data_IF_249586768825
#
_entry.id   IF_249586768825
#
_cell.length_a   1.000
_cell.length_b   1.000
_cell.length_c   1.000
_cell.angle_alpha   90.00
_cell.angle_beta   90.00
_cell.angle_gamma   90.00
#
_symmetry.space_group_name_H-M   'P 1'
#
loop_
_entity.id
_entity.type
_entity.pdbx_description
1 polymer ?
#
# COMPACT_ATOMS: atom_id res chain seq x y z
N UNK A 1 -20.27 19.64 1.12
CA UNK A 1 -20.81 18.41 1.05
C UNK A 1 -20.17 17.73 1.88
N UNK A 2 -21.22 16.77 2.66
CA UNK A 2 -20.68 15.13 3.24
C UNK A 2 -20.24 14.53 2.56
N UNK A 3 -18.69 14.02 3.83
CA UNK A 3 -18.12 13.07 3.24
C UNK A 3 -18.42 11.69 3.95
N UNK A 4 -18.07 10.51 3.64
CA UNK A 4 -18.18 9.11 4.39
C UNK A 4 -18.15 9.09 5.98
N UNK A 5 -17.31 10.09 6.62
CA UNK A 5 -16.48 9.45 7.70
C UNK A 5 -16.78 11.15 8.51
N UNK A 6 -17.52 11.99 7.80
CA UNK A 6 -17.37 13.18 8.31
C UNK A 6 -18.10 13.33 10.36
N UNK A 7 -17.61 13.99 11.09
CA UNK A 7 -17.80 13.94 12.32
C UNK A 7 -17.07 12.54 13.08
N UNK A 8 -16.34 11.67 12.61
CA UNK A 8 -15.43 10.46 12.82
C UNK A 8 -13.91 11.32 13.31
N UNK A 9 -13.83 10.99 14.78
CA UNK A 9 -12.51 11.71 15.19
C UNK A 9 -11.47 10.50 14.95
N UNK A 10 -10.29 10.73 14.86
CA UNK A 10 -9.22 9.62 14.86
C UNK A 10 -8.00 10.17 14.93
N UNK A 11 -7.33 9.89 16.51
CA UNK A 11 -6.16 9.62 16.91
C UNK A 11 -5.36 8.98 16.31
N UNK A 12 -4.31 9.64 15.56
CA UNK A 12 -3.26 8.89 14.83
C UNK A 12 -1.92 9.02 15.77
N UNK A 13 -1.70 8.42 16.64
CA UNK A 13 -0.52 8.12 17.42
C UNK A 13 0.69 7.40 16.36
N UNK A 14 0.31 7.04 15.28
CA UNK A 14 1.23 6.07 14.36
C UNK A 14 2.64 6.34 13.92
N UNK A 15 3.58 5.94 13.46
CA UNK A 15 4.58 6.64 12.72
C UNK A 15 4.95 6.11 11.50
N UNK A 16 6.08 6.23 10.68
CA UNK A 16 6.15 5.87 9.77
C UNK A 16 5.60 5.87 8.14
N UNK A 17 5.07 4.57 7.79
CA UNK A 17 4.15 3.91 6.69
C UNK A 17 2.69 3.81 7.15
N UNK A 18 2.16 2.71 7.36
CA UNK A 18 1.02 1.81 7.71
C UNK A 18 0.45 2.34 8.35
N UNK A 19 0.46 2.72 9.40
CA UNK A 19 -0.28 3.78 10.09
C UNK A 19 -0.61 5.53 9.45
N UNK A 20 0.06 5.83 9.17
CA UNK A 20 -0.23 7.01 8.88
C UNK A 20 -0.90 6.61 7.86
N UNK A 21 -0.67 5.86 6.41
CA UNK A 21 -1.20 5.94 5.16
C UNK A 21 -2.64 5.29 5.56
N UNK A 22 -2.60 4.52 6.89
CA UNK A 22 -4.32 4.32 7.18
C UNK A 22 -5.31 5.35 7.44
N UNK A 23 -4.55 6.03 8.38
CA UNK A 23 -5.30 7.56 8.82
C UNK A 23 -5.11 8.72 7.72
N UNK A 24 -4.60 8.54 6.64
CA UNK A 24 -4.53 9.59 5.61
C UNK A 24 -5.82 9.48 4.77
N UNK A 25 -6.02 7.85 4.72
CA UNK A 25 -6.78 7.27 3.82
C UNK A 25 -8.52 7.84 4.37
N UNK A 26 -8.60 7.29 5.83
CA UNK A 26 -9.95 7.84 6.99
C UNK A 26 -9.92 9.34 6.57
N UNK A 27 -8.79 10.04 6.99
CA UNK A 27 -8.86 11.59 6.43
C UNK A 27 -9.27 11.90 5.04
N UNK A 28 -8.85 11.23 3.87
CA UNK A 28 -9.26 11.72 2.72
C UNK A 28 -11.18 11.08 2.79
N UNK A 29 -11.57 10.42 3.19
CA UNK A 29 -12.73 10.31 3.28
C UNK A 29 -13.87 10.84 4.63
N UNK A 30 -13.05 11.90 4.72
CA UNK A 30 -13.75 12.89 5.46
C UNK A 30 -13.78 12.96 7.17
N UNK A 31 -13.11 11.61 7.60
CA UNK A 31 -12.39 11.57 8.93
C UNK A 31 -11.76 12.58 9.54
N UNK A 32 -11.70 13.65 11.07
CA UNK A 32 -11.23 14.38 11.84
C UNK A 32 -9.79 13.74 11.56
N UNK A 33 -8.72 13.82 11.62
CA UNK A 33 -7.50 12.97 12.05
C UNK A 33 -6.52 14.16 12.59
N UNK A 34 -6.47 13.86 14.02
CA UNK A 34 -5.18 14.16 14.70
C UNK A 34 -3.96 13.46 14.98
N UNK A 35 -3.02 13.66 14.27
CA UNK A 35 -1.80 13.57 14.84
C UNK A 35 -1.05 14.03 15.91
N UNK A 36 -0.50 12.93 16.63
CA UNK A 36 0.45 12.92 17.84
C UNK A 36 1.48 12.72 17.20
N UNK A 37 2.55 13.69 17.49
CA UNK A 37 3.84 13.57 17.27
C UNK A 37 4.97 14.07 18.32
N UNK A 38 6.74 13.65 18.47
CA UNK A 38 7.11 13.74 19.41
C UNK A 38 7.36 15.44 19.19
N UNK A 39 7.84 15.86 20.24
CA UNK A 39 7.92 17.35 20.55
C UNK A 39 9.45 17.79 19.77
N UNK A 40 9.81 18.64 19.18
CA UNK A 40 11.02 18.70 18.49
C UNK A 40 11.62 17.82 17.09
N UNK A 41 11.08 16.58 16.75
CA UNK A 41 11.70 15.44 15.92
C UNK A 41 10.60 15.12 15.01
N UNK A 42 9.16 14.93 15.32
CA UNK A 42 8.14 14.74 14.97
C UNK A 42 8.20 13.28 14.87
N UNK A 43 7.45 12.65 13.92
CA UNK A 43 7.50 11.56 13.20
C UNK A 43 8.98 11.04 12.70
N UNK A 44 9.39 10.05 12.31
CA UNK A 44 10.74 9.89 11.90
C UNK A 44 10.89 9.98 10.58
N UNK A 45 10.10 10.09 9.72
CA UNK A 45 9.93 10.11 8.41
C UNK A 45 10.07 11.44 8.01
N UNK A 46 9.93 12.78 8.81
CA UNK A 46 10.14 14.26 8.57
C UNK A 46 11.71 14.49 8.74
N UNK A 47 12.55 13.58 8.91
CA UNK A 47 13.53 13.71 8.57
C UNK A 47 14.55 12.95 7.32
N UNK A 48 13.39 11.68 6.99
CA UNK A 48 14.27 11.02 5.56
C UNK A 48 13.39 11.77 4.53
N UNK A 49 15.01 12.05 3.79
CA UNK A 49 15.49 12.73 2.60
C UNK A 49 16.65 12.14 2.00
N UNK A 50 16.91 13.07 1.39
CA UNK A 50 16.66 13.67 0.20
C UNK A 50 15.27 12.44 -0.84
N UNK A 51 14.38 13.11 -1.18
CA UNK A 51 14.05 14.87 -1.44
C UNK A 51 13.48 15.41 -0.31
N UNK A 52 13.96 16.54 0.14
CA UNK A 52 13.37 17.83 0.72
C UNK A 52 12.44 18.79 -0.52
N UNK A 53 11.48 19.20 -0.04
CA UNK A 53 10.24 20.42 -1.12
C UNK A 53 11.45 21.68 -0.33
N UNK A 54 10.82 22.90 -1.18
CA UNK A 54 11.40 23.84 -0.63
C UNK A 54 11.68 24.78 0.55
N UNK A 55 10.50 24.00 1.25
CA UNK A 55 10.28 24.52 2.93
C UNK A 55 10.50 23.20 3.44
N UNK A 56 12.06 22.45 3.24
CA UNK A 56 12.32 21.75 4.04
C UNK A 56 11.33 20.38 4.57
N UNK A 57 10.34 20.18 3.76
CA UNK A 57 9.56 19.44 4.33
C UNK A 57 10.03 17.80 3.36
N UNK A 58 10.39 16.61 4.37
CA UNK A 58 10.19 15.40 3.62
C UNK A 58 9.11 15.19 2.31
N UNK A 59 9.67 14.53 1.39
CA UNK A 59 8.60 14.00 0.65
C UNK A 59 7.98 12.51 1.05
N UNK A 60 8.85 12.11 1.94
CA UNK A 60 8.11 10.44 2.51
C UNK A 60 6.90 11.09 3.85
N UNK A 61 7.14 12.00 4.17
CA UNK A 61 6.35 12.72 5.33
C UNK A 61 5.20 13.14 4.50
N UNK A 62 5.07 14.39 3.49
CA UNK A 62 4.47 14.58 2.49
C UNK A 62 3.40 13.34 1.74
N UNK A 63 3.73 11.77 1.77
CA UNK A 63 3.13 10.85 1.04
C UNK A 63 2.12 10.12 1.76
N UNK A 64 1.88 10.62 3.12
CA UNK A 64 0.93 9.81 3.82
C UNK A 64 0.84 10.54 5.13
N UNK A 65 0.60 12.04 5.11
CA UNK A 65 -0.22 13.05 6.16
C UNK A 65 -0.75 13.71 5.67
N UNK A 66 -1.50 13.77 4.25
CA UNK A 66 -2.44 14.89 4.03
C UNK A 66 -3.61 15.00 4.90
N UNK A 67 -4.68 15.67 5.04
CA UNK A 67 -5.98 15.76 5.72
C UNK A 67 -5.96 15.60 7.45
N UNK A 68 -4.26 16.00 8.27
CA UNK A 68 -4.18 15.56 9.27
C UNK A 68 -3.76 16.80 9.98
N UNK A 69 -4.08 16.86 11.29
CA UNK A 69 -3.97 17.85 12.04
C UNK A 69 -2.54 17.92 12.93
N UNK A 70 -1.41 18.28 13.03
CA UNK A 70 -0.27 17.72 14.13
C UNK A 70 -0.67 18.45 15.56
N UNK A 71 -0.21 17.68 16.21
CA UNK A 71 0.00 18.08 17.80
C UNK A 71 1.41 17.88 18.03
N UNK A 72 2.37 17.92 18.79
CA UNK A 72 3.19 17.83 19.42
C UNK A 72 2.91 17.73 21.12
N UNK A 73 2.83 16.13 21.39
CA UNK A 73 2.96 16.00 22.78
C UNK A 73 3.95 14.81 23.22
N UNK A 74 4.70 14.66 24.34
CA UNK A 74 5.54 14.00 24.83
C UNK A 74 4.69 12.55 25.70
N UNK A 75 4.39 11.79 24.66
CA UNK A 75 4.11 10.42 25.32
C UNK A 75 5.02 10.10 26.89
N UNK A 76 6.23 10.35 26.74
CA UNK A 76 7.23 9.74 28.10
C UNK A 76 6.82 10.64 29.46
N UNK A 77 6.15 11.64 28.81
CA UNK A 77 5.89 12.61 30.59
C UNK A 77 4.71 11.96 30.71
N UNK A 78 4.14 12.27 32.45
CA UNK A 78 2.53 12.15 32.83
C UNK A 78 1.46 12.85 32.15
N UNK A 79 2.16 14.50 31.95
CA UNK A 79 1.08 15.51 31.42
C UNK A 79 1.14 15.34 29.30
N UNK A 80 1.91 14.81 28.35
CA UNK A 80 1.49 14.20 27.42
C UNK A 80 0.71 12.51 27.16
N UNK A 81 1.33 11.91 28.28
CA UNK A 81 0.13 10.51 28.44
C UNK A 81 -1.29 11.40 28.72
N UNK A 82 -1.29 12.26 29.69
CA UNK A 82 -3.17 12.09 30.21
C UNK A 82 -3.66 13.10 29.14
N UNK A 83 -2.86 13.90 28.59
CA UNK A 83 -3.36 14.77 27.31
C UNK A 83 -3.84 13.88 25.68
N UNK A 84 -2.86 12.78 25.66
CA UNK A 84 -3.22 11.40 24.93
C UNK A 84 -4.65 10.90 25.48
N UNK A 85 -4.35 10.74 26.32
CA UNK A 85 -5.83 9.76 27.57
C UNK A 85 -7.22 10.46 27.24
N UNK A 86 -7.05 11.97 27.48
CA UNK A 86 -8.01 12.80 27.66
C UNK A 86 -8.80 12.98 25.97
N UNK A 87 -7.98 12.78 24.85
CA UNK A 87 -8.01 13.13 23.38
C UNK A 87 -8.73 12.09 23.06
N UNK A 88 -8.25 10.56 23.40
CA UNK A 88 -8.75 9.71 23.16
C UNK A 88 -10.35 9.01 23.78
N UNK A 89 -10.34 9.84 24.98
CA UNK A 89 -11.75 9.17 25.36
C UNK A 89 -13.01 9.81 24.59
N UNK A 90 -12.84 10.91 23.79
CA UNK A 90 -13.62 11.82 22.91
C UNK A 90 -13.18 10.89 21.35
N UNK A 91 -12.20 10.15 21.47
CA UNK A 91 -11.97 9.72 19.93
C UNK A 91 -13.29 8.13 19.48
N UNK A 92 -12.94 8.64 17.95
CA UNK A 92 -13.78 7.00 17.50
C UNK A 92 -13.21 5.89 17.20
N UNK A 93 -11.75 6.19 16.99
CA UNK A 93 -10.50 5.63 16.71
C UNK A 93 -9.22 6.00 17.46
N UNK A 94 -8.54 5.29 17.61
CA UNK A 94 -7.26 5.36 17.78
C UNK A 94 -6.39 4.19 16.64
N UNK A 95 -5.27 4.92 16.11
CA UNK A 95 -4.32 4.17 15.45
C UNK A 95 -3.06 4.50 15.60
N UNK A 96 -2.42 3.32 16.22
CA UNK A 96 -0.53 3.23 16.90
C UNK A 96 -0.02 1.89 15.82
N UNK A 97 1.53 2.22 16.10
CA UNK A 97 2.36 1.14 15.60
C UNK A 97 3.55 1.23 16.89
N UNK A 98 3.36 1.37 17.87
CA UNK A 98 4.43 0.98 18.62
C UNK A 98 4.69 -0.66 19.38
N UNK A 99 5.60 -0.83 19.40
CA UNK A 99 6.20 -1.92 20.20
C UNK A 99 5.80 -2.41 21.35
N UNK A 100 4.80 -3.10 21.46
CA UNK A 100 3.69 -4.38 22.61
C UNK A 100 4.47 -3.48 23.82
N UNK A 101 3.26 -3.29 24.73
CA UNK A 101 3.31 -2.44 26.39
C UNK A 101 4.09 -1.26 25.81
N UNK A 102 4.50 -1.04 24.80
CA UNK A 102 5.57 0.68 24.93
C UNK A 102 4.02 1.75 25.54
N UNK A 103 2.72 1.88 24.88
CA UNK A 103 2.07 2.79 25.06
C UNK A 103 1.58 2.93 26.70
N UNK A 104 1.61 1.27 27.21
CA UNK A 104 0.86 1.01 28.49
C UNK A 104 1.73 1.56 29.78
N UNK A 105 3.06 1.24 29.25
CA UNK A 105 4.31 1.34 30.24
C UNK A 105 3.79 3.37 30.34
N UNK A 106 3.49 3.99 29.63
CA UNK A 106 3.55 5.28 29.75
C UNK A 106 1.90 5.88 29.98
N UNK A 107 1.38 5.00 30.62
CA UNK A 107 -0.09 5.34 30.92
C UNK A 107 -0.85 5.23 30.08
N UNK A 108 -0.64 4.95 29.20
CA UNK A 108 -1.58 5.18 27.93
C UNK A 108 -2.31 3.10 27.88
N UNK A 109 -2.90 3.07 28.63
CA UNK A 109 -3.75 1.53 28.55
C UNK A 109 -5.10 1.19 27.40
N UNK A 110 -4.98 0.61 26.72
CA UNK A 110 -5.71 0.83 25.26
C UNK A 110 -6.92 -0.15 26.23
N UNK A 111 -6.84 -0.98 26.81
CA UNK A 111 -8.04 -1.86 27.93
C UNK A 111 -8.66 -0.71 28.33
N UNK A 112 -8.53 -0.06 29.07
CA UNK A 112 -9.08 0.93 30.30
C UNK A 112 -9.52 2.48 28.90
N UNK A 113 -8.93 2.21 28.06
CA UNK A 113 -9.83 3.46 27.08
C UNK A 113 -10.98 2.94 26.67
N UNK A 114 -10.68 1.45 26.17
CA UNK A 114 -11.67 0.81 25.45
C UNK A 114 -13.15 1.26 26.24
N UNK A 115 -13.02 0.73 27.77
CA UNK A 115 -13.75 0.44 28.92
C UNK A 115 -14.45 1.37 29.00
N UNK A 116 -13.79 2.91 29.38
CA UNK A 116 -13.82 4.34 29.36
C UNK A 116 -14.61 4.70 28.07
N UNK A 117 -14.43 4.19 27.32
CA UNK A 117 -15.50 4.94 26.14
C UNK A 117 -15.71 3.78 25.04
N UNK A 118 -17.08 3.52 25.15
CA UNK A 118 -18.13 1.99 24.23
C UNK A 118 -17.80 2.45 22.63
N UNK A 119 -17.64 3.52 22.30
CA UNK A 119 -17.71 4.03 21.11
C UNK A 119 -16.04 3.71 20.44
N UNK A 120 -15.51 3.90 21.45
CA UNK A 120 -14.02 3.66 20.94
C UNK A 120 -13.36 2.41 20.33
N UNK A 121 -12.72 2.54 18.93
CA UNK A 121 -12.06 1.35 18.25
C UNK A 121 -10.10 1.27 18.41
N UNK A 122 -9.77 0.57 19.06
CA UNK A 122 -8.40 0.69 19.12
C UNK A 122 -7.86 -0.21 17.95
N UNK A 123 -6.79 0.38 17.23
CA UNK A 123 -6.22 -0.06 15.66
C UNK A 123 -4.44 -0.53 15.70
N UNK A 124 -4.18 -1.44 16.47
CA UNK A 124 -2.80 -1.54 16.59
C UNK A 124 -2.21 -1.79 15.10
N UNK A 125 -1.42 -1.82 14.67
CA UNK A 125 -0.53 -2.18 13.40
C UNK A 125 0.63 -2.41 13.91
N UNK A 126 0.63 -3.68 13.74
CA UNK A 126 1.95 -4.53 14.31
C UNK A 126 2.97 -5.23 13.20
N UNK A 127 4.17 -5.40 13.41
CA UNK A 127 5.22 -6.51 12.57
C UNK A 127 4.73 -7.79 12.30
N UNK A 128 4.91 -8.40 13.33
CA UNK A 128 4.89 -10.10 13.28
C UNK A 128 3.29 -10.42 14.13
N UNK A 129 2.09 -9.39 14.68
CA UNK A 129 1.12 -9.80 15.12
C UNK A 129 1.40 -9.55 16.78
N UNK A 130 0.17 -9.62 17.62
CA UNK A 130 -0.15 -9.37 19.00
C UNK A 130 1.07 -9.90 19.95
N UNK A 131 1.41 -11.27 19.69
CA UNK A 131 2.00 -11.69 20.28
C UNK A 131 3.31 -11.75 20.60
N UNK A 132 4.08 -11.01 19.43
CA UNK A 132 5.48 -10.63 18.88
C UNK A 132 5.94 -9.19 19.29
N UNK A 133 7.06 -9.24 19.85
CA UNK A 133 7.80 -8.30 20.52
C UNK A 133 8.93 -8.08 19.19
N UNK A 134 9.02 -8.54 17.88
CA UNK A 134 10.10 -8.17 17.35
C UNK A 134 9.76 -7.04 16.34
N UNK A 135 10.57 -6.25 16.58
CA UNK A 135 10.32 -5.02 14.93
C UNK A 135 10.05 -5.76 13.82
N UNK A 136 9.09 -5.15 13.57
CA UNK A 136 9.00 -5.27 11.86
C UNK A 136 8.94 -4.06 10.93
N UNK A 137 9.53 -4.15 9.99
CA UNK A 137 10.34 -3.11 9.14
C UNK A 137 9.14 -3.96 7.84
N UNK A 138 8.91 -3.07 6.86
CA UNK A 138 8.37 -4.00 5.68
C UNK A 138 9.27 -4.32 4.79
N UNK A 139 10.71 -3.96 4.74
CA UNK A 139 12.17 -5.10 4.38
C UNK A 139 12.44 -6.42 4.72
N UNK A 140 12.14 -6.73 5.83
CA UNK A 140 12.33 -7.47 7.09
C UNK A 140 10.99 -8.63 6.42
N UNK A 141 9.63 -8.04 6.70
CA UNK A 141 8.55 -8.66 6.07
C UNK A 141 8.48 -9.18 4.72
N UNK A 142 9.07 -8.28 4.13
CA UNK A 142 9.23 -9.27 2.34
C UNK A 142 9.92 -10.25 2.49
N UNK A 143 11.22 -10.42 3.03
CA UNK A 143 12.18 -11.37 3.52
C UNK A 143 11.44 -12.74 3.94
N UNK A 144 10.63 -12.45 4.99
CA UNK A 144 10.08 -13.52 5.38
C UNK A 144 8.42 -14.01 4.98
N UNK A 145 7.72 -13.24 4.54
CA UNK A 145 6.33 -13.63 4.09
C UNK A 145 6.90 -14.27 2.58
N UNK A 146 7.71 -14.28 1.92
CA UNK A 146 8.08 -15.58 1.28
C UNK A 146 7.94 -13.98 -0.68
N UNK A 147 8.20 -13.14 -0.57
CA UNK A 147 7.63 -12.37 -1.71
C UNK A 147 9.33 -12.29 -1.83
N UNK A 148 10.31 -11.92 -1.24
CA UNK A 148 11.10 -11.73 -2.24
C UNK A 148 12.04 -13.51 -2.80
N UNK A 149 11.52 -14.33 -2.19
CA UNK A 149 11.25 -15.53 -3.50
C UNK A 149 11.39 -15.81 -4.58
N UNK A 150 9.96 -14.98 -4.68
CA UNK A 150 9.42 -14.80 -6.15
C UNK A 150 9.90 -13.78 -7.00
N UNK A 151 10.66 -12.93 -6.07
CA UNK A 151 10.43 -11.68 -6.79
C UNK A 151 12.00 -11.95 -7.50
N UNK A 152 12.42 -11.72 -9.35
CA UNK A 152 13.60 -11.07 -9.18
C UNK A 152 14.28 -12.46 -10.53
N UNK A 153 15.11 -11.94 -11.49
CA UNK A 153 15.26 -13.20 -12.32
C UNK A 153 15.37 -14.22 -11.69
N UNK A 154 15.10 -15.22 -12.63
CA UNK A 154 14.98 -16.76 -12.32
C UNK A 154 16.19 -17.49 -11.81
N UNK A 155 17.78 -17.05 -12.34
CA UNK A 155 18.99 -17.00 -12.02
C UNK A 155 19.72 -16.01 -11.12
N UNK A 156 19.17 -14.71 -10.43
CA UNK A 156 19.35 -13.66 -10.37
C UNK A 156 19.34 -14.05 -8.30
N UNK A 157 19.58 -13.04 -7.54
CA UNK A 157 19.30 -13.74 -6.20
C UNK A 157 17.57 -12.48 -6.00
N UNK A 158 17.34 -13.00 -4.62
CA UNK A 158 15.96 -12.54 -4.12
C UNK A 158 15.80 -11.03 -4.39
N UNK A 159 15.13 -10.82 -4.98
CA UNK A 159 15.15 -9.09 -4.80
C UNK A 159 13.26 -8.06 -4.25
N UNK A 160 13.61 -7.54 -3.09
CA UNK A 160 12.68 -6.76 -2.75
C UNK A 160 11.72 -6.33 -3.83
N UNK A 161 10.56 -6.03 -3.36
CA UNK A 161 9.47 -4.61 -4.73
C UNK A 161 9.98 -3.23 -4.25
N UNK A 162 9.73 -2.59 -5.39
CA UNK A 162 10.32 -1.16 -5.17
C UNK A 162 9.90 -0.14 -4.42
N UNK A 163 8.60 -0.57 -3.76
CA UNK A 163 7.89 -0.11 -2.14
C UNK A 163 8.04 -0.44 -1.09
N UNK A 164 7.71 -0.07 -0.65
CA UNK A 164 7.39 -0.60 0.90
C UNK A 164 5.74 -1.16 0.87
N UNK A 165 5.89 -2.24 0.74
CA UNK A 165 4.46 -2.75 -0.30
C UNK A 165 3.56 -3.28 0.64
N UNK A 166 4.48 -4.21 1.92
CA UNK A 166 3.85 -5.13 2.74
C UNK A 166 3.21 -3.60 4.17
N UNK A 167 4.05 -2.77 4.34
CA UNK A 167 3.16 -1.51 4.89
C UNK A 167 1.77 -1.21 4.55
N UNK A 168 1.88 -0.70 2.98
CA UNK A 168 0.62 0.04 2.20
C UNK A 168 -0.07 -0.83 2.06
N UNK A 169 0.03 -2.53 2.41
CA UNK A 169 -0.78 -3.45 2.23
C UNK A 169 -1.96 -3.46 4.05
N UNK A 170 -0.97 -3.58 4.84
CA UNK A 170 -1.03 -3.59 6.04
C UNK A 170 -2.08 -1.99 6.34
N UNK A 171 -1.66 -0.92 5.88
CA UNK A 171 -2.33 0.42 6.11
C UNK A 171 -3.73 0.17 5.14
N UNK A 172 -3.80 -0.07 4.49
CA UNK A 172 -4.73 -0.59 3.25
C UNK A 172 -5.75 -1.53 4.39
N UNK A 173 -5.42 -2.55 4.64
CA UNK A 173 -5.82 -3.58 5.73
C UNK A 173 -6.28 -3.08 7.28
N UNK A 174 -5.76 -2.12 8.14
CA UNK A 174 -6.00 -1.56 8.65
C UNK A 174 -6.77 -0.64 8.95
N UNK A 175 -6.95 0.39 7.50
CA UNK A 175 -8.54 0.82 6.97
C UNK A 175 -9.94 0.39 6.93
N UNK A 176 -9.52 -0.70 6.17
CA UNK A 176 -11.35 -1.43 6.00
C UNK A 176 -11.34 -2.08 7.13
N UNK A 177 -10.29 -2.81 8.15
CA UNK A 177 -11.06 -3.42 9.17
C UNK A 177 -11.83 -2.37 10.04
N UNK A 178 -11.09 -1.14 10.14
CA UNK A 178 -11.43 -0.02 11.08
C UNK A 178 -13.19 0.48 10.92
N UNK A 179 -13.01 0.65 8.98
CA UNK A 179 -14.10 0.63 8.51
C UNK A 179 -15.55 -0.56 8.74
N UNK A 180 -14.73 -1.44 8.51
CA UNK A 180 -15.80 -2.68 8.64
C UNK A 180 -16.07 -2.07 10.13
N UNK A 181 -15.50 -1.75 11.40
CA UNK A 181 -16.17 -1.94 12.87
C UNK A 181 -17.03 -0.86 12.72
N UNK A 182 -16.33 0.20 12.06
CA UNK A 182 -17.24 1.46 12.24
C UNK A 182 -18.67 1.38 11.69
N UNK A 183 -19.07 0.71 10.66
CA UNK A 183 -19.98 0.02 9.76
C UNK A 183 -20.72 -0.78 11.13
N UNK A 184 -20.38 -1.70 11.89
CA UNK A 184 -21.01 -2.45 12.79
C UNK A 184 -20.62 -1.91 14.16
N UNK A 185 -20.55 -0.86 14.33
CA UNK A 185 -20.39 -0.44 15.85
C UNK A 185 -21.08 -0.85 16.90
N UNK A 186 -22.25 -1.32 16.22
CA UNK A 186 -23.39 -1.21 17.43
C UNK A 186 -23.68 -3.01 17.37
N UNK A 187 -22.78 -3.83 17.14
CA UNK A 187 -22.35 -4.95 17.25
C UNK A 187 -21.07 -5.59 18.05
N UNK A 188 -20.66 -4.33 17.88
CA UNK A 188 -19.15 -4.40 18.87
C UNK A 188 -19.17 -4.34 20.60
N UNK A 189 -20.26 -5.00 20.97
CA UNK A 189 -20.19 -4.83 22.66
C UNK A 189 -19.27 -5.11 23.36
N UNK A 190 -18.57 -5.61 23.40
CA UNK A 190 -17.00 -6.23 24.26
C UNK A 190 -15.89 -5.45 24.00
N UNK A 191 -14.89 -4.99 25.18
CA UNK A 191 -13.61 -4.70 24.79
C UNK A 191 -12.80 -5.31 23.74
N UNK A 192 -12.87 -6.42 23.72
CA UNK A 192 -11.79 -7.37 22.80
C UNK A 192 -12.44 -7.36 21.06
N UNK A 193 -13.68 -7.36 20.96
CA UNK A 193 -14.26 -7.01 19.21
C UNK A 193 -13.70 -5.84 19.29
N UNK A 194 -13.44 -4.77 19.73
CA UNK A 194 -13.32 -3.07 19.66
C UNK A 194 -11.70 -3.08 19.24
N UNK A 195 -11.03 -3.84 19.71
CA UNK A 195 -9.15 -4.29 19.63
C UNK A 195 -9.00 -4.75 18.63
N UNK A 196 -8.63 -4.13 17.61
CA UNK A 196 -8.21 -4.66 16.46
C UNK A 196 -6.40 -4.39 16.27
N UNK A 197 -6.08 -6.16 15.53
CA UNK A 197 -4.92 -5.75 15.50
C UNK A 197 -4.48 -6.38 13.42
N UNK A 198 -3.52 -5.68 13.14
CA UNK A 198 -3.12 -5.83 11.89
C UNK A 198 -1.82 -6.04 11.86
N UNK A 199 -1.15 -6.94 11.31
CA UNK A 199 0.09 -7.92 11.22
C UNK A 199 0.57 -7.16 9.42
N UNK A 200 1.31 -6.60 9.24
CA UNK A 200 2.22 -6.77 8.07
C UNK A 200 2.44 -8.35 7.70
N UNK A 201 2.68 -9.02 8.41
CA UNK A 201 3.26 -9.84 8.48
C UNK A 201 2.39 -11.23 7.84
N UNK A 202 1.00 -10.63 8.12
CA UNK A 202 0.02 -11.67 8.30
C UNK A 202 -0.96 -10.67 6.44
N UNK A 203 -0.41 -9.62 6.21
CA UNK A 203 -0.88 -8.81 5.37
C UNK A 203 -0.16 -9.24 4.28
N UNK A 204 1.21 -9.61 4.33
CA UNK A 204 1.90 -9.95 3.15
C UNK A 204 2.01 -11.26 2.96
N UNK A 205 1.49 -12.15 3.52
CA UNK A 205 0.91 -13.37 3.35
C UNK A 205 0.14 -13.66 3.03
N UNK A 206 -1.45 -12.56 3.14
CA UNK A 206 -2.44 -12.96 2.34
C UNK A 206 -2.46 -12.08 1.34
N UNK A 207 -1.94 -11.46 0.66
CA UNK A 207 -1.45 -10.92 -0.83
C UNK A 207 -0.48 -11.83 -1.50
N UNK A 208 0.04 -12.67 -1.57
CA UNK A 208 0.39 -14.17 -1.80
C UNK A 208 -0.56 -14.76 -2.78
N UNK A 209 -2.20 -14.71 -2.18
CA UNK A 209 -3.13 -14.94 -2.79
C UNK A 209 -3.16 -16.33 -3.90
N UNK A 210 -2.68 -16.59 -5.44
CA UNK A 210 -2.48 -17.83 -6.16
C UNK A 210 -1.31 -18.32 -5.82
N UNK A 211 -0.95 -17.66 -5.44
CA UNK A 211 1.03 -18.03 -5.25
C UNK A 211 0.62 -19.08 -4.16
N UNK A 212 0.27 -18.33 -2.86
CA UNK A 212 0.07 -19.48 -1.37
C UNK A 212 -0.76 -20.30 -2.40
N UNK A 213 -1.92 -20.53 -2.64
CA UNK A 213 -2.68 -21.48 -3.23
C UNK A 213 -2.09 -22.56 -4.04
N UNK A 214 -1.33 -21.95 -4.96
CA UNK A 214 -0.35 -22.99 -5.74
C UNK A 214 0.62 -23.89 -5.01
N UNK A 215 0.76 -23.23 -3.71
CA UNK A 215 2.25 -24.09 -3.35
C UNK A 215 1.99 -25.01 -2.13
N UNK A 216 0.35 -24.44 -1.42
CA UNK A 216 -0.28 -25.27 -0.23
C UNK A 216 -1.17 -26.44 -1.05
N UNK A 217 -1.31 -26.18 -2.37
CA UNK A 217 -1.98 -27.60 -2.86
C UNK A 217 -1.45 -28.39 -4.23
N UNK A 218 0.24 -27.96 -4.52
CA UNK A 218 1.27 -28.62 -4.85
C UNK A 218 1.74 -29.16 -3.69
N UNK A 219 1.57 -28.40 -2.65
CA UNK A 219 3.09 -29.15 -1.98
C UNK A 219 4.80 -28.91 -2.61
N UNK A 220 4.84 -27.66 -3.30
CA UNK A 220 5.73 -26.91 -4.27
C UNK A 220 6.20 -25.59 -4.02
N UNK A 221 7.43 -25.30 -3.37
CA UNK A 221 8.17 -23.61 -3.31
C UNK A 221 7.41 -23.09 -4.15
N UNK A 222 6.93 -21.88 -5.05
CA UNK A 222 7.17 -21.23 -5.84
C UNK A 222 8.68 -20.98 -6.31
N UNK A 223 8.65 -20.61 -7.67
CA UNK A 223 10.25 -20.21 -8.16
C UNK A 223 9.91 -18.64 -9.25
N UNK A 224 11.34 -17.63 -8.49
CA UNK A 224 11.03 -16.77 -9.96
C UNK A 224 11.40 -16.98 -10.92
N UNK A 225 10.04 -15.99 -11.86
CA UNK A 225 10.40 -16.16 -13.18
C UNK A 225 10.46 -14.76 -14.14
N UNK A 226 11.54 -13.75 -13.51
CA UNK A 226 11.60 -12.19 -13.66
C UNK A 226 10.44 -11.76 -13.74
N UNK A 227 10.07 -11.77 -15.47
CA UNK A 227 8.85 -10.76 -16.22
C UNK A 227 7.78 -11.80 -16.48
N UNK A 228 8.09 -12.93 -16.98
CA UNK A 228 7.29 -13.71 -16.84
C UNK A 228 6.36 -14.48 -16.10
N UNK A 229 4.75 -14.98 -16.69
CA UNK A 229 3.71 -15.52 -16.40
C UNK A 229 4.28 -16.82 -16.01
N UNK A 230 4.08 -17.52 -14.88
CA UNK A 230 4.12 -19.15 -14.71
C UNK A 230 3.52 -19.73 -15.84
N UNK A 231 2.05 -19.63 -15.69
CA UNK A 231 1.25 -20.39 -16.48
C UNK A 231 0.34 -19.63 -17.59
N UNK A 232 1.32 -18.77 -18.46
CA UNK A 232 0.65 -17.93 -19.42
C UNK A 232 1.79 -17.88 -20.27
N UNK A 233 1.81 -17.59 -21.95
CA UNK A 233 2.44 -17.59 -22.76
C UNK A 233 1.62 -17.26 -24.13
N UNK A 234 2.06 -15.92 -24.61
CA UNK A 234 3.01 -15.17 -23.73
C UNK A 234 2.65 -14.15 -22.89
N UNK A 235 3.03 -13.74 -22.11
CA UNK A 235 2.81 -13.00 -21.06
C UNK A 235 3.77 -12.54 -20.03
N UNK A 236 4.57 -11.76 -20.64
CA UNK A 236 5.77 -11.05 -19.91
C UNK A 236 6.46 -9.74 -20.96
N UNK A 237 7.66 -9.67 -20.58
CA UNK A 237 8.58 -8.35 -20.66
C UNK A 237 9.02 -8.83 -22.21
N UNK A 238 8.85 -7.79 -23.13
CA UNK A 238 10.04 -7.84 -24.43
C UNK A 238 10.29 -6.41 -25.18
N UNK A 239 12.18 -6.71 -25.63
CA UNK A 239 12.66 -5.52 -25.81
C UNK A 239 12.03 -4.80 -27.38
N UNK A 240 11.18 -3.45 -27.15
CA UNK A 240 11.44 -3.22 -28.18
C UNK A 240 12.81 -2.41 -28.64
N UNK A 241 12.34 -1.63 -29.96
CA UNK A 241 13.85 -1.12 -30.25
C UNK A 241 14.49 0.19 -29.96
N UNK A 242 13.59 0.69 -28.91
CA UNK A 242 13.61 1.83 -28.32
C UNK A 242 13.13 1.80 -26.88
N UNK A 243 12.35 0.86 -25.65
CA UNK A 243 12.09 0.57 -24.71
C UNK A 243 11.26 -0.98 -24.60
N UNK A 244 11.06 -1.27 -23.28
CA UNK A 244 10.11 -2.17 -23.19
C UNK A 244 9.05 -2.22 -23.07
N UNK A 245 8.50 -3.29 -23.38
CA UNK A 245 6.75 -3.61 -23.82
C UNK A 245 6.87 -4.95 -22.85
N UNK A 246 5.05 -4.58 -22.44
CA UNK A 246 4.89 -5.67 -21.54
C UNK A 246 3.45 -6.43 -22.77
N UNK A 247 3.45 -7.77 -22.94
CA UNK A 247 2.50 -8.05 -23.86
C UNK A 247 1.86 -9.55 -22.98
N UNK A 248 0.32 -9.28 -22.62
CA UNK A 248 -0.47 -9.94 -21.44
C UNK A 248 -1.29 -10.81 -22.64
N UNK A 249 -1.09 -12.47 -23.15
CA UNK A 249 -1.83 -13.06 -23.81
C UNK A 249 -2.84 -13.98 -22.87
N UNK A 250 -4.29 -13.97 -22.49
CA UNK A 250 -4.61 -14.67 -21.52
C UNK A 250 -5.48 -15.74 -22.00
N UNK A 251 -5.73 -15.42 -23.18
CA UNK A 251 -6.64 -16.33 -24.08
C UNK A 251 -5.69 -17.54 -25.45
N UNK A 252 -6.27 -18.20 -25.88
CA UNK A 252 -5.70 -19.13 -27.31
C UNK A 252 -5.87 -18.02 -28.75
N UNK A 253 -7.56 -17.51 -28.25
CA UNK A 253 -8.11 -16.31 -29.18
C UNK A 253 -6.84 -14.83 -29.27
N UNK A 254 -6.70 -14.50 -27.84
CA UNK A 254 -5.80 -13.41 -27.66
C UNK A 254 -4.28 -13.85 -28.60
N UNK A 255 -3.90 -15.08 -28.62
CA UNK A 255 -2.52 -15.53 -29.16
C UNK A 255 -2.69 -15.28 -30.34
N UNK A 256 -3.66 -15.70 -31.41
CA UNK A 256 -3.98 -15.73 -32.51
C UNK A 256 -3.73 -14.20 -32.85
N UNK A 257 -4.74 -13.54 -32.27
CA UNK A 257 -4.53 -11.98 -32.65
C UNK A 257 -3.05 -11.30 -32.53
N UNK A 258 -2.35 -11.53 -31.68
CA UNK A 258 -1.07 -11.22 -30.85
C UNK A 258 0.02 -11.21 -32.38
N UNK A 259 -0.10 -12.67 -32.64
CA UNK A 259 0.61 -13.17 -34.01
C UNK A 259 0.44 -12.42 -35.20
N UNK A 260 -0.87 -12.29 -35.36
CA UNK A 260 -1.38 -10.97 -36.57
C UNK A 260 -0.64 -10.07 -36.31
N UNK A 261 -1.09 -9.62 -35.13
CA UNK A 261 -0.57 -8.11 -34.69
C UNK A 261 0.77 -7.53 -35.05
N UNK A 262 1.43 -8.70 -34.89
CA UNK A 262 3.10 -8.74 -34.73
C UNK A 262 3.64 -9.30 -36.04
N UNK A 263 2.86 -9.69 -37.20
CA UNK A 263 3.63 -10.19 -38.17
C UNK A 263 4.17 -11.42 -38.08
N UNK A 264 3.28 -12.75 -37.58
CA UNK A 264 3.72 -13.64 -37.19
C UNK A 264 2.95 -15.13 -37.28
N UNK A 265 2.15 -14.38 -38.03
CA UNK A 265 1.15 -15.27 -39.10
C UNK A 265 1.03 -16.78 -38.38
N UNK A 266 2.40 -17.67 -38.95
CA UNK A 266 2.92 -18.52 -39.36
C UNK A 266 2.91 -19.24 -37.88
N UNK A 267 2.93 -18.41 -36.83
CA UNK A 267 3.32 -18.65 -35.65
C UNK A 267 1.80 -19.27 -35.12
N UNK A 268 1.07 -18.40 -35.43
CA UNK A 268 -0.28 -18.55 -34.99
C UNK A 268 -1.21 -20.10 -35.58
N UNK A 269 -0.57 -20.21 -36.92
CA UNK A 269 -1.09 -21.36 -37.74
C UNK A 269 -0.21 -22.90 -37.50
N UNK A 270 0.98 -22.84 -36.45
CA UNK A 270 1.66 -23.95 -35.91
C UNK A 270 0.73 -24.59 -34.62
N UNK A 271 0.15 -25.95 -35.15
CA UNK A 271 -0.51 -26.83 -34.16
C UNK A 271 0.50 -26.89 -32.74
N UNK A 272 1.39 -26.09 -32.36
CA UNK A 272 1.93 -26.30 -31.55
C UNK A 272 1.99 -25.58 -30.55
N UNK A 273 1.80 -24.41 -31.25
CA UNK A 273 0.96 -22.73 -30.31
C UNK A 273 -0.22 -23.15 -30.47
N UNK A 274 -1.06 -23.61 -30.44
CA UNK A 274 -2.55 -23.29 -30.83
C UNK A 274 -3.52 -23.40 -29.36
N UNK A 275 -2.83 -23.96 -28.82
CA UNK A 275 -3.56 -24.09 -27.27
C UNK A 275 -1.99 -23.50 -26.23
N UNK A 276 -2.66 -23.23 -24.54
CA UNK A 276 -1.68 -22.53 -23.90
C UNK A 276 -0.87 -23.62 -23.61
N UNK A 277 -1.28 -25.33 -23.28
CA UNK A 277 -0.47 -26.06 -23.13
C UNK A 277 0.81 -26.55 -24.03
N UNK A 278 0.30 -25.89 -25.12
CA UNK A 278 1.63 -25.96 -26.40
C UNK A 278 2.66 -24.90 -26.04
N UNK A 279 1.93 -23.94 -26.42
CA UNK A 279 2.77 -22.52 -25.40
C UNK A 279 3.63 -23.15 -24.79
N UNK A 280 3.25 -23.58 -23.53
CA UNK A 280 4.23 -23.81 -22.15
C UNK A 280 5.24 -24.42 -22.65
N UNK A 281 4.79 -25.50 -23.18
CA UNK A 281 6.07 -26.57 -23.85
C UNK A 281 6.95 -26.02 -24.68
N UNK A 282 6.30 -25.62 -25.26
CA UNK A 282 7.63 -24.71 -26.64
C UNK A 282 8.01 -23.25 -26.24
N UNK A 283 7.65 -22.91 -24.64
CA UNK A 283 8.11 -21.10 -24.11
C UNK A 283 9.20 -20.87 -25.01
N UNK A 284 10.46 -21.45 -24.75
CA UNK A 284 11.78 -20.38 -24.66
C UNK A 284 11.48 -20.60 -26.49
N UNK A 285 11.32 -21.23 -27.56
CA UNK A 285 11.58 -21.26 -28.78
C UNK A 285 10.52 -19.94 -29.25
N UNK A 286 9.29 -20.08 -28.41
CA UNK A 286 8.28 -19.15 -29.01
C UNK A 286 8.46 -17.86 -28.57
N UNK A 287 9.52 -17.72 -27.60
CA UNK A 287 9.57 -16.32 -26.64
C UNK A 287 10.31 -15.84 -27.23
N UNK A 288 11.67 -16.24 -27.88
CA UNK A 288 12.58 -16.08 -28.78
C UNK A 288 12.19 -15.30 -29.87
N UNK A 289 10.79 -16.14 -30.69
CA UNK A 289 11.11 -15.60 -31.83
C UNK A 289 9.94 -14.45 -31.68
N UNK A 290 9.11 -14.17 -30.71
CA UNK A 290 8.53 -12.85 -30.37
C UNK A 290 9.70 -11.89 -30.29
N UNK A 291 10.79 -11.81 -29.27
CA UNK A 291 11.51 -11.03 -29.25
C UNK A 291 12.15 -10.68 -29.85
N UNK A 292 12.44 -11.46 -31.28
CA UNK A 292 13.78 -10.81 -32.44
C UNK A 292 12.75 -10.17 -33.07
N UNK A 293 11.56 -10.69 -33.05
CA UNK A 293 10.19 -9.52 -34.27
C UNK A 293 10.11 -8.17 -33.26
N UNK A 294 9.73 -8.27 -32.03
CA UNK A 294 9.39 -7.00 -31.19
C UNK A 294 10.32 -6.00 -31.06
N UNK A 295 11.65 -6.47 -31.26
CA UNK A 295 13.35 -5.45 -31.29
C UNK A 295 13.19 -4.96 -32.67
N UNK A 296 12.46 -5.40 -34.12
CA UNK A 296 12.49 -4.35 -35.11
C UNK A 296 12.25 -3.46 -35.27
N UNK A 297 10.71 -2.76 -34.47
CA UNK A 297 10.52 -1.61 -34.34
C UNK A 297 10.00 -1.36 -33.25
N UNK A 298 9.89 0.10 -32.82
CA UNK A 298 9.76 1.18 -31.56
C UNK A 298 8.50 0.52 -30.92
N UNK A 299 8.43 0.85 -30.02
CA UNK A 299 7.40 0.61 -29.09
C UNK A 299 5.79 1.00 -29.16
N UNK A 300 5.65 2.54 -29.64
CA UNK A 300 4.63 3.15 -30.44
C UNK A 300 4.19 2.03 -31.33
N UNK A 301 5.01 1.86 -32.11
CA UNK A 301 3.94 0.71 -33.09
C UNK A 301 3.35 -0.43 -33.02
N UNK A 302 4.19 -0.79 -32.04
CA UNK A 302 3.60 -2.39 -31.58
C UNK A 302 2.82 -2.59 -30.46
N UNK A 303 2.40 -1.14 -29.60
CA UNK A 303 1.30 -0.62 -29.13
C UNK A 303 -0.07 -0.60 -30.13
N UNK A 304 0.44 0.79 -30.90
CA UNK A 304 -0.82 0.71 -31.97
C UNK A 304 -1.51 -0.43 -32.55
N UNK A 305 -0.44 -1.65 -33.13
CA UNK A 305 -1.02 -2.76 -33.67
C UNK A 305 -1.44 -3.94 -32.61
N UNK A 306 -1.30 -3.78 -31.27
CA UNK A 306 -1.46 -4.69 -30.38
C UNK A 306 -2.73 -4.33 -29.62
N UNK A 307 -2.96 -2.77 -30.03
CA UNK A 307 -4.55 -1.93 -29.35
C UNK A 307 -5.34 -2.16 -30.31
N UNK A 308 -4.86 -1.85 -31.31
CA UNK A 308 -6.24 -2.75 -32.38
C UNK A 308 -6.24 -4.02 -32.60
N UNK A 309 -5.84 -5.03 -32.36
CA UNK A 309 -5.81 -6.14 -32.27
C UNK A 309 -6.66 -6.37 -31.08
N UNK A 310 -7.23 -5.60 -30.24
CA UNK A 310 -7.73 -5.77 -28.44
C UNK A 310 -6.49 -7.00 -27.98
N UNK A 311 -5.41 -6.91 -28.01
CA UNK A 311 -4.26 -7.34 -27.09
C UNK A 311 -3.73 -6.75 -25.80
N UNK A 312 -4.11 -7.12 -24.71
CA UNK A 312 -3.23 -6.74 -23.33
C UNK A 312 -1.66 -6.01 -23.86
N UNK A 313 -1.11 -5.15 -23.64
CA UNK A 313 -0.11 -4.12 -23.90
C UNK A 313 0.40 -2.87 -23.12
N UNK A 314 1.27 -3.02 -23.30
CA UNK A 314 1.94 -1.71 -22.01
C UNK A 314 3.33 -0.95 -22.36
N UNK A 315 3.43 0.03 -22.33
CA UNK A 315 5.24 0.15 -22.27
C UNK A 315 5.12 0.44 -20.93
N UNK A 316 7.12 0.31 -20.40
CA UNK A 316 6.95 0.54 -19.37
C UNK A 316 7.69 1.93 -19.47
N UNK A 317 7.41 2.52 -17.96
CA UNK A 317 7.01 4.50 -17.92
C UNK A 317 8.13 4.00 -16.52
N UNK A 318 8.36 4.99 -16.95
CA UNK A 318 9.21 5.79 -15.46
C UNK A 318 8.39 6.67 -14.58
N UNK A 319 8.63 6.78 -13.10
CA UNK A 319 7.37 7.38 -12.23
C UNK A 319 7.01 8.23 -12.79
N UNK A 320 7.40 9.38 -13.23
CA UNK A 320 7.09 11.24 -13.65
C UNK A 320 6.20 10.82 -14.75
N UNK A 321 6.74 9.76 -15.77
CA UNK A 321 5.78 9.62 -16.48
C UNK A 321 4.30 8.96 -16.62
N UNK A 322 4.31 7.98 -15.88
CA UNK A 322 2.74 7.07 -15.00
C UNK A 322 2.47 8.28 -14.88
N UNK A 323 2.73 9.01 -13.26
CA UNK A 323 2.27 10.26 -13.14
C UNK A 323 1.42 11.44 -13.85
N UNK A 324 1.81 11.79 -15.09
CA UNK A 324 1.33 12.31 -16.13
C UNK A 324 -0.10 12.73 -16.36
N UNK A 325 -0.69 10.85 -16.32
CA UNK A 325 -2.09 10.99 -16.71
C UNK A 325 -3.03 10.81 -15.12
N UNK A 326 -2.36 11.10 -14.13
CA UNK A 326 -3.07 11.14 -12.79
C UNK A 326 -2.81 12.18 -12.00
N UNK A 327 -4.06 12.59 -11.04
CA UNK A 327 -3.87 13.68 -10.53
C UNK A 327 -3.50 13.35 -9.27
N UNK A 328 -1.83 14.71 -8.97
CA UNK A 328 -1.50 14.36 -8.09
C UNK A 328 -0.44 15.51 -8.08
N UNK A 329 -0.10 15.80 -6.71
CA UNK A 329 0.50 17.35 -6.38
C UNK A 329 2.11 16.72 -5.51
N UNK A 330 2.98 17.90 -5.99
CA UNK A 330 4.18 17.74 -5.41
C UNK A 330 3.82 17.51 -3.84
N UNK A 331 3.25 18.29 -3.34
CA UNK A 331 2.68 18.79 -2.01
C UNK A 331 1.77 17.48 -1.03
N UNK A 332 0.83 16.98 -1.80
CA UNK A 332 -0.32 16.13 -1.49
C UNK A 332 -0.21 14.53 -2.04
N UNK A 333 0.66 14.50 -3.00
CA UNK A 333 1.33 13.22 -3.18
C UNK A 333 0.00 12.39 -4.30
N UNK A 334 -0.08 11.58 -4.34
CA UNK A 334 -1.46 11.32 -5.26
C UNK A 334 -3.10 11.55 -5.37
N UNK A 335 -4.10 11.89 -5.86
CA UNK A 335 -4.98 12.26 -5.35
C UNK A 335 -5.81 10.81 -5.13
N UNK A 336 -6.86 11.32 -3.79
CA UNK A 336 -7.53 9.61 -4.00
C UNK A 336 -8.56 9.26 -4.37
N UNK A 337 -9.13 8.11 -4.67
CA UNK A 337 -10.07 7.83 -5.13
C UNK A 337 -11.26 8.35 -4.65
N UNK A 338 -12.54 8.41 -5.62
CA UNK A 338 -13.55 8.70 -4.79
C UNK A 338 -14.80 7.43 -3.96
N UNK A 339 -14.91 7.96 -2.79
CA UNK A 339 -15.29 9.33 -2.53
C UNK A 339 -14.11 10.04 -1.73
N UNK A 340 -13.32 9.94 -1.81
CA UNK A 340 -11.88 10.74 -1.07
C UNK A 340 -11.41 12.00 -1.88
N UNK A 341 -11.32 12.90 -1.17
CA UNK A 341 -10.92 13.95 -0.98
C UNK A 341 -9.73 14.71 -0.42
N UNK A 342 -8.95 15.63 -0.96
CA UNK A 342 -7.67 16.26 -0.41
C UNK A 342 -8.53 17.70 0.00
N UNK A 343 -8.39 17.78 1.41
CA UNK A 343 -9.39 18.94 2.00
C UNK A 343 -7.67 19.99 2.68
N UNK A 344 -6.89 19.49 3.37
CA UNK A 344 -5.59 19.42 4.31
C UNK A 344 -4.04 18.95 3.32
N UNK A 345 -3.13 20.21 2.82
CA UNK A 345 -2.41 19.28 3.18
C UNK A 345 -1.30 19.01 4.39
N UNK A 346 -0.18 18.17 4.02
CA UNK A 346 0.42 17.52 5.35
C UNK A 346 0.63 18.64 6.09
N UNK A 347 0.62 18.52 7.57
CA UNK A 347 1.06 19.50 8.28
C UNK A 347 2.18 19.50 8.55
N UNK A 348 3.00 21.05 9.27
CA UNK A 348 4.31 21.52 9.94
C UNK A 348 4.21 21.06 11.45
N UNK A 349 5.38 20.09 11.36
CA UNK A 349 5.03 20.25 13.22
C UNK A 349 4.65 20.85 14.19
N UNK A 350 3.73 20.34 15.26
CA UNK A 350 2.97 21.12 15.78
C UNK A 350 1.98 22.19 15.64
N UNK A 351 1.78 22.64 14.19
CA UNK A 351 1.31 23.52 13.06
C UNK A 351 -0.41 24.14 14.08
N UNK A 352 -1.12 22.89 14.79
CA UNK A 352 -1.94 23.00 15.19
C UNK A 352 -2.07 22.95 16.90
N UNK A 353 -0.85 23.15 17.14
CA UNK A 353 -0.35 22.68 18.82
C UNK A 353 -1.21 23.25 19.67
N UNK A 354 -1.42 24.65 19.49
CA UNK A 354 -1.86 25.92 20.32
C UNK A 354 -3.37 25.58 20.51
N UNK A 355 -3.56 25.38 19.31
CA UNK A 355 -5.58 25.39 18.78
C UNK A 355 -5.76 24.23 19.39
N UNK A 356 -4.95 22.91 19.48
CA UNK A 356 -5.90 21.53 19.98
C UNK A 356 -5.20 21.50 21.42
N UNK A 357 -4.38 22.19 22.15
CA UNK A 357 -4.10 22.45 23.55
C UNK A 357 -5.79 23.16 23.92
N UNK A 358 -5.57 23.82 23.49
CA UNK A 358 -6.67 25.22 24.10
C UNK A 358 -8.48 24.45 23.91
N UNK A 359 -8.74 23.97 22.63
CA UNK A 359 -9.94 23.51 22.19
C UNK A 359 -10.01 21.66 21.99
N UNK A 360 -9.23 21.07 22.27
CA UNK A 360 -9.00 19.53 21.79
C UNK A 360 -10.25 19.31 20.75
N UNK A 361 -10.47 18.60 20.19
CA UNK A 361 -10.87 17.69 19.13
C UNK A 361 -11.75 19.21 18.31
N UNK A 362 -12.16 20.76 19.08
CA UNK A 362 -12.78 21.47 18.70
C UNK A 362 -12.28 22.31 17.96
N UNK A 363 -10.88 22.16 17.63
CA UNK A 363 -9.78 22.56 16.78
C UNK A 363 -10.10 22.22 15.19
N UNK A 364 -11.20 21.08 15.15
CA UNK A 364 -11.71 20.66 13.24
C UNK A 364 -12.42 21.64 12.99
N UNK A 365 -13.40 22.67 14.32
CA UNK A 365 -15.05 23.17 13.71
C UNK A 365 -14.28 24.64 13.51
N UNK A 366 -13.30 25.01 12.86
CA UNK A 366 -12.77 26.58 12.90
C UNK A 366 -12.52 26.47 10.72
#
# INVERSE_FOLDING_TARGET
MTFPLTGIRILDLSRVLAGPLCTMILGDLGADVLKVERPGSGDDTRGWGPPFDAEGRSAYFLSVNRNKLSVALDLATPEGAAQVCALATQADVVVENFRRGTLQRRGIDAGQLLAANPRLLWCSITGFGASSDRPGYDFVVQAESGWMSITGEPSGPPMKIGVALADVIAGKDAAIAILAALASRHRLVDVASRNLTISLAHSAAAALVNVAQNALVSGKDATRWGNAHPNLVPYQLFDASDRPIVIAVGSDGQFAKCMTALGLEALAADDRYRTNAGRLAYRSELIAAIQERVRSQPSASWLAALDMADVPCGVVKPVLEALRDVDASPLTGVAPLAPGTVRRPPPLLDEHGELVRARGWAAFAG
#
